data_IF_575898910722
#
_entry.id   IF_575898910722
#
_cell.length_a   1.000
_cell.length_b   1.000
_cell.length_c   1.000
_cell.angle_alpha   90.00
_cell.angle_beta   90.00
_cell.angle_gamma   90.00
#
_symmetry.space_group_name_H-M   'P 1'
#
loop_
_entity.id
_entity.type
_entity.pdbx_description
1 polymer ?
#
# COMPACT_ATOMS: atom_id res chain seq x y z
N UNK A 1 18.88 -58.28 9.86
CA UNK A 1 19.09 -57.63 8.64
C UNK A 1 18.82 -56.32 9.11
N UNK A 2 19.30 -54.98 8.95
CA UNK A 2 19.14 -53.38 9.35
C UNK A 2 18.11 -53.71 8.30
N UNK A 3 17.59 -52.48 9.16
CA UNK A 3 16.83 -51.09 8.81
C UNK A 3 18.23 -49.83 9.21
N UNK A 4 18.00 -48.65 8.75
CA UNK A 4 17.17 -47.80 7.57
C UNK A 4 17.71 -46.99 6.73
N UNK A 5 17.56 -45.86 5.99
CA UNK A 5 16.75 -44.29 7.14
C UNK A 5 15.65 -43.98 6.31
N UNK A 6 14.46 -43.69 6.67
CA UNK A 6 13.71 -42.41 7.10
C UNK A 6 14.20 -41.04 6.84
N UNK A 7 13.46 -40.49 5.40
CA UNK A 7 13.69 -39.38 5.11
C UNK A 7 13.55 -38.54 6.56
N UNK A 8 14.35 -38.17 7.36
CA UNK A 8 14.69 -37.40 8.11
C UNK A 8 14.72 -35.49 7.20
N UNK A 9 13.45 -35.16 6.96
CA UNK A 9 13.13 -33.96 6.11
C UNK A 9 13.85 -32.38 7.46
N UNK A 10 15.06 -32.36 7.43
CA UNK A 10 15.27 -31.23 8.57
C UNK A 10 14.51 -29.88 8.84
N UNK A 11 14.34 -29.81 9.69
CA UNK A 11 13.63 -28.04 9.79
C UNK A 11 14.10 -26.91 9.47
N UNK A 12 15.28 -27.17 8.56
CA UNK A 12 16.10 -25.92 8.16
C UNK A 12 15.56 -25.88 6.34
N UNK A 13 15.64 -27.17 5.99
CA UNK A 13 14.67 -27.32 4.03
C UNK A 13 13.35 -26.84 4.46
N UNK A 14 12.34 -26.66 5.72
CA UNK A 14 11.26 -26.21 6.21
C UNK A 14 11.08 -24.91 5.64
N UNK A 15 11.83 -24.14 6.58
CA UNK A 15 12.22 -22.89 6.41
C UNK A 15 12.90 -22.03 5.11
N UNK A 16 13.71 -23.00 4.31
CA UNK A 16 14.49 -22.50 3.16
C UNK A 16 12.71 -22.11 2.15
N UNK A 17 12.05 -23.25 2.38
CA UNK A 17 11.00 -23.09 1.39
C UNK A 17 9.86 -22.31 1.89
N UNK A 18 9.99 -22.00 2.97
CA UNK A 18 8.60 -20.88 3.28
C UNK A 18 9.42 -19.21 2.67
N UNK A 19 10.38 -19.17 2.81
CA UNK A 19 11.34 -18.35 2.52
C UNK A 19 11.20 -17.80 1.03
N UNK A 20 11.40 -19.10 0.17
CA UNK A 20 11.31 -19.16 -1.21
C UNK A 20 9.77 -18.82 -1.57
N UNK A 21 8.60 -19.60 -0.77
CA UNK A 21 7.14 -19.09 -1.10
C UNK A 21 7.07 -17.70 -1.42
N UNK A 22 7.15 -16.64 0.00
CA UNK A 22 7.26 -15.30 0.68
C UNK A 22 8.20 -14.88 -0.44
N UNK A 23 9.14 -15.17 -0.94
CA UNK A 23 9.78 -13.88 -1.62
C UNK A 23 9.26 -14.09 -3.42
N UNK A 24 8.76 -15.31 -3.93
CA UNK A 24 7.82 -15.54 -4.95
C UNK A 24 6.81 -14.87 -5.08
N UNK A 25 5.71 -14.75 -3.69
CA UNK A 25 4.82 -14.14 -3.97
C UNK A 25 5.13 -12.51 -3.83
N UNK A 26 6.15 -12.06 -2.75
CA UNK A 26 6.35 -10.74 -3.61
C UNK A 26 6.87 -10.05 -4.35
N UNK A 27 7.65 -11.23 -5.42
CA UNK A 27 7.61 -10.74 -6.82
C UNK A 27 6.82 -10.67 -7.38
N UNK A 28 5.50 -11.62 -7.10
CA UNK A 28 4.36 -11.68 -8.26
C UNK A 28 4.06 -10.66 -7.98
N UNK A 29 3.81 -10.39 -6.65
CA UNK A 29 2.45 -9.02 -6.27
C UNK A 29 3.62 -7.51 -6.88
N UNK A 30 4.57 -7.39 -6.42
CA UNK A 30 5.57 -6.20 -7.17
C UNK A 30 5.42 -6.26 -8.79
N UNK A 31 5.21 -7.63 -9.24
CA UNK A 31 5.48 -7.52 -10.93
C UNK A 31 4.03 -7.05 -11.29
N UNK A 32 2.73 -7.56 -10.63
CA UNK A 32 1.22 -7.43 -11.15
C UNK A 32 0.88 -6.02 -10.42
N UNK A 33 1.34 -5.24 -9.50
CA UNK A 33 1.49 -3.97 -9.57
C UNK A 33 1.80 -3.22 -10.85
N UNK A 34 3.15 -3.11 -11.02
CA UNK A 34 3.50 -2.25 -12.21
C UNK A 34 3.03 -2.57 -13.48
N UNK A 35 2.18 -3.88 -14.05
CA UNK A 35 1.47 -4.18 -14.55
C UNK A 35 0.54 -3.80 -15.23
N UNK A 36 -0.50 -3.78 -14.11
CA UNK A 36 -1.41 -2.73 -13.67
C UNK A 36 -1.78 -1.58 -13.56
N UNK A 37 -0.44 -0.77 -12.99
CA UNK A 37 -0.04 0.66 -13.43
C UNK A 37 -0.18 1.42 -14.79
N UNK A 38 0.63 0.38 -15.78
CA UNK A 38 0.76 0.25 -16.86
C UNK A 38 -0.10 -0.02 -17.49
N UNK A 39 -0.69 -1.11 -18.15
CA UNK A 39 -1.28 -1.66 -18.71
C UNK A 39 -2.88 -2.07 -18.72
N UNK A 40 -2.94 -1.74 -16.93
CA UNK A 40 -4.15 -1.84 -16.63
C UNK A 40 -4.69 -3.21 -16.39
N UNK A 41 -5.79 -3.88 -16.10
CA UNK A 41 -6.20 -5.35 -15.89
C UNK A 41 -5.96 -5.60 -16.83
N UNK A 42 -5.59 -5.52 -17.96
CA UNK A 42 -5.76 -6.49 -19.44
C UNK A 42 -4.48 -7.39 -19.49
N UNK A 43 -3.39 -7.11 -18.87
CA UNK A 43 -3.06 -8.47 -18.63
C UNK A 43 -2.97 -9.50 -17.78
N UNK A 44 -2.44 -10.61 -18.48
CA UNK A 44 -3.20 -11.69 -17.90
C UNK A 44 -2.08 -12.38 -17.07
N UNK A 45 -2.86 -13.44 -15.83
CA UNK A 45 -1.98 -14.39 -14.57
C UNK A 45 -0.58 -15.11 -15.34
N UNK A 46 -0.49 -15.76 -16.39
CA UNK A 46 0.37 -16.16 -16.90
C UNK A 46 1.60 -15.28 -17.36
N UNK A 47 1.05 -14.23 -17.89
CA UNK A 47 2.11 -12.94 -18.50
C UNK A 47 2.94 -12.05 -16.90
N UNK A 48 2.22 -12.19 -16.00
CA UNK A 48 2.35 -11.79 -14.51
C UNK A 48 3.55 -12.95 -14.53
N UNK A 49 2.94 -14.60 -14.26
CA UNK A 49 3.69 -15.54 -13.93
C UNK A 49 5.05 -15.40 -14.20
N UNK A 50 4.83 -15.26 -15.89
CA UNK A 50 6.02 -14.83 -16.51
C UNK A 50 7.10 -14.13 -16.42
N UNK A 51 6.87 -12.54 -16.43
CA UNK A 51 7.61 -11.68 -15.70
C UNK A 51 8.36 -11.37 -14.47
N UNK A 52 7.38 -12.72 -13.77
CA UNK A 52 7.74 -12.31 -12.12
C UNK A 52 8.71 -13.69 -11.88
N UNK A 53 8.81 -14.28 -12.90
CA UNK A 53 9.84 -15.80 -13.05
C UNK A 53 9.69 -16.74 -11.95
N UNK A 54 7.93 -16.90 -11.95
CA UNK A 54 7.40 -17.79 -11.29
C UNK A 54 6.02 -18.47 -12.29
N UNK A 55 6.63 -19.79 -11.89
CA UNK A 55 5.71 -20.97 -12.35
C UNK A 55 4.09 -20.95 -12.53
N UNK A 56 3.61 -20.91 -13.64
CA UNK A 56 1.70 -20.24 -13.73
C UNK A 56 1.01 -20.53 -12.86
N UNK A 57 1.48 -22.27 -12.57
CA UNK A 57 0.57 -23.20 -11.56
C UNK A 57 0.94 -22.55 -10.46
N UNK A 58 1.86 -22.33 -10.00
CA UNK A 58 2.27 -21.57 -8.64
C UNK A 58 1.48 -20.17 -8.19
N UNK A 59 1.29 -19.20 -9.56
CA UNK A 59 0.23 -18.02 -9.16
C UNK A 59 -1.05 -18.25 -9.26
N UNK A 60 -1.71 -19.22 -10.66
CA UNK A 60 -2.93 -19.50 -10.21
C UNK A 60 -3.70 -20.06 -8.80
N UNK A 61 -2.67 -21.26 -8.71
CA UNK A 61 -3.18 -21.49 -7.32
C UNK A 61 -3.05 -20.58 -6.17
N UNK A 62 -2.22 -19.55 -6.25
CA UNK A 62 -2.45 -18.69 -5.00
C UNK A 62 -3.92 -17.14 -5.76
N UNK A 63 -3.45 -17.28 -6.72
CA UNK A 63 -4.41 -16.20 -7.13
C UNK A 63 -5.40 -16.50 -8.46
N UNK A 64 -6.45 -17.51 -8.13
CA UNK A 64 -7.27 -18.38 -8.92
C UNK A 64 -8.01 -17.17 -10.10
N UNK A 65 -7.86 -15.85 -9.77
CA UNK A 65 -8.72 -14.63 -10.37
C UNK A 65 -8.05 -13.86 -10.65
N UNK A 66 -8.13 -13.29 -11.38
CA UNK A 66 -7.23 -11.18 -11.83
C UNK A 66 -7.41 -10.47 -10.54
N UNK A 67 -8.71 -10.59 -10.07
CA UNK A 67 -9.50 -9.75 -9.08
C UNK A 67 -8.98 -10.44 -7.97
N UNK A 68 -8.54 -12.00 -7.33
CA UNK A 68 -8.04 -12.44 -6.12
C UNK A 68 -6.56 -11.99 -6.13
N UNK A 69 -6.08 -11.30 -6.96
CA UNK A 69 -4.21 -10.88 -7.42
C UNK A 69 -4.53 -8.92 -7.13
N UNK A 70 -5.64 -8.58 -7.67
CA UNK A 70 -5.55 -7.10 -7.53
C UNK A 70 -5.37 -6.77 -6.36
N UNK A 71 -6.44 -7.78 -5.85
CA UNK A 71 -6.74 -7.55 -3.37
C UNK A 71 -5.46 -8.02 -3.04
N UNK A 72 -4.93 -8.75 -3.55
CA UNK A 72 -3.87 -9.17 -2.79
C UNK A 72 -2.48 -8.04 -3.17
N UNK A 73 -2.60 -7.57 -3.86
CA UNK A 73 -1.83 -6.19 -4.40
C UNK A 73 -2.11 -5.10 -3.64
N UNK A 74 -3.38 -4.82 -3.90
CA UNK A 74 -3.59 -3.54 -2.58
C UNK A 74 -3.57 -3.91 -1.14
N UNK A 75 -3.81 -5.21 -1.13
CA UNK A 75 -3.25 -5.69 0.81
C UNK A 75 -1.99 -5.39 0.43
N UNK A 76 -0.92 -5.46 0.55
CA UNK A 76 0.23 -6.02 0.60
C UNK A 76 0.92 -4.58 0.31
N UNK A 77 0.52 -3.34 -0.71
CA UNK A 77 0.26 -2.11 -0.91
C UNK A 77 0.12 -1.16 0.32
N UNK A 78 -1.20 -1.22 1.15
CA UNK A 78 -1.58 -1.02 2.34
C UNK A 78 -0.35 -1.43 3.73
N UNK A 79 -0.07 -2.90 3.72
CA UNK A 79 0.92 -3.61 4.71
C UNK A 79 1.91 -2.73 4.37
N UNK A 80 2.46 -2.56 3.40
CA UNK A 80 3.84 -1.20 2.57
C UNK A 80 3.49 -0.05 3.45
N UNK A 81 2.52 0.27 3.36
CA UNK A 81 2.41 1.61 4.15
C UNK A 81 2.33 1.84 5.47
N UNK A 82 1.80 0.95 6.29
CA UNK A 82 1.87 0.59 7.58
C UNK A 82 3.51 0.20 8.61
N UNK A 83 4.20 -0.25 7.38
CA UNK A 83 5.67 -0.73 8.01
C UNK A 83 6.59 0.57 7.14
N UNK A 84 6.09 1.46 6.40
CA UNK A 84 6.64 2.62 6.22
C UNK A 84 6.07 3.85 7.59
N UNK A 85 5.20 3.60 7.97
CA UNK A 85 4.28 4.64 8.78
C UNK A 85 5.37 4.41 9.94
N UNK A 86 5.79 2.81 10.50
CA UNK A 86 6.50 2.14 11.23
C UNK A 86 8.18 2.82 11.45
N UNK A 87 8.64 2.81 10.04
CA UNK A 87 9.96 3.43 9.97
C UNK A 87 9.95 4.86 10.32
N UNK A 88 9.13 5.17 9.86
CA UNK A 88 8.94 6.70 10.17
C UNK A 88 8.57 7.14 11.50
N UNK A 89 7.82 6.67 12.37
CA UNK A 89 7.62 6.73 13.72
C UNK A 89 8.94 6.18 14.61
N UNK A 90 10.05 5.38 13.49
CA UNK A 90 10.99 5.56 14.40
C UNK A 90 12.45 6.31 14.24
N UNK A 91 12.04 7.20 13.33
CA UNK A 91 12.65 8.61 13.37
C UNK A 91 12.16 9.86 14.47
N UNK A 92 13.08 10.77 14.61
CA UNK A 92 12.94 11.73 15.48
C UNK A 92 12.39 12.96 14.51
N UNK A 93 11.83 12.51 12.90
CA UNK A 93 11.48 13.57 12.00
C UNK A 93 10.01 14.47 12.18
N UNK A 94 9.70 15.50 12.60
CA UNK A 94 8.56 16.44 12.89
C UNK A 94 7.52 16.24 11.44
N UNK A 95 8.36 16.06 10.18
CA UNK A 95 7.81 16.06 9.27
C UNK A 95 7.32 14.51 8.45
N UNK A 96 7.73 13.68 9.34
CA UNK A 96 7.49 12.38 9.32
C UNK A 96 5.72 11.93 8.83
N UNK A 97 4.98 12.69 9.49
CA UNK A 97 3.69 12.91 9.23
C UNK A 97 3.31 13.15 7.76
N UNK A 98 3.65 14.16 7.20
CA UNK A 98 3.65 14.67 6.09
C UNK A 98 4.34 13.90 4.43
N UNK A 99 5.32 13.11 5.36
CA UNK A 99 6.01 12.20 4.54
C UNK A 99 5.30 10.86 3.99
N UNK A 100 4.46 10.24 5.10
CA UNK A 100 3.84 9.39 5.10
C UNK A 100 2.30 9.81 4.39
N UNK A 101 1.61 11.01 4.31
CA UNK A 101 0.58 11.48 4.07
C UNK A 101 0.57 11.71 2.35
N UNK A 102 1.95 11.72 2.19
CA UNK A 102 2.28 12.22 0.90
C UNK A 102 2.02 10.23 -0.02
N UNK A 103 3.20 9.74 1.19
CA UNK A 103 2.86 8.23 0.17
C UNK A 103 1.98 7.65 -0.15
N UNK A 104 0.54 8.06 1.09
CA UNK A 104 -0.81 6.95 0.71
C UNK A 104 -1.37 7.98 -0.51
N UNK A 105 -1.07 9.68 -0.63
CA UNK A 105 -1.79 9.77 -1.80
C UNK A 105 -1.27 9.33 -3.34
N UNK A 106 0.19 9.43 -3.13
CA UNK A 106 0.50 8.70 -4.69
C UNK A 106 0.62 7.53 -4.87
N UNK A 107 0.63 6.82 -3.87
CA UNK A 107 -0.13 4.78 -4.10
C UNK A 107 -1.20 4.79 -4.59
N UNK A 108 -2.39 6.00 -3.93
CA UNK A 108 -3.69 5.83 -4.38
C UNK A 108 -4.16 6.47 -5.69
N UNK A 109 -3.33 7.44 -6.34
CA UNK A 109 -3.60 7.62 -7.69
C UNK A 109 -2.96 7.06 -8.66
N UNK A 110 -1.84 5.94 -8.27
CA UNK A 110 -1.30 5.10 -9.33
C UNK A 110 -2.08 3.64 -9.94
N UNK A 111 -3.55 3.80 -8.32
CA UNK A 111 -4.13 2.80 -8.63
C UNK A 111 -5.73 3.00 -9.05
N UNK A 112 -6.00 4.46 -9.29
CA UNK A 112 -7.19 5.35 -9.42
C UNK A 112 -7.58 4.54 -11.08
N UNK A 113 -6.36 4.37 -11.68
CA UNK A 113 -6.89 4.05 -13.40
C UNK A 113 -7.30 2.69 -13.28
N UNK A 114 -6.46 1.61 -12.53
CA UNK A 114 -7.13 0.16 -12.18
C UNK A 114 -8.32 0.22 -11.45
N UNK A 115 -8.62 0.70 -10.79
CA UNK A 115 -9.95 0.61 -10.09
C UNK A 115 -10.92 0.85 -10.64
N UNK A 116 -11.12 1.76 -11.90
CA UNK A 116 -12.21 2.38 -12.47
C UNK A 116 -12.33 1.19 -13.60
N UNK A 117 -11.29 0.35 -13.97
CA UNK A 117 -11.62 -0.87 -15.04
C UNK A 117 -12.39 -2.23 -13.75
N UNK A 118 -12.18 -2.06 -12.29
CA UNK A 118 -13.02 -2.83 -11.39
C UNK A 118 -14.14 -1.90 -10.96
N UNK A 119 -15.19 -2.89 -10.82
CA UNK A 119 -16.13 -2.06 -10.07
C UNK A 119 -15.95 -1.21 -8.97
N UNK A 120 -15.53 -0.35 -8.82
CA UNK A 120 -15.00 0.02 -7.71
C UNK A 120 -15.93 0.28 -6.46
N UNK A 121 -16.79 -0.09 -6.31
CA UNK A 121 -18.28 -0.54 -4.98
C UNK A 121 -17.39 -1.89 -4.09
N UNK A 122 -17.12 -2.85 -5.27
CA UNK A 122 -16.84 -4.23 -4.69
C UNK A 122 -15.39 -4.56 -4.03
N UNK A 123 -14.56 -3.43 -4.50
CA UNK A 123 -13.52 -3.63 -4.03
C UNK A 123 -12.39 -2.59 -3.31
N UNK A 124 -13.62 -2.30 -1.94
CA UNK A 124 -12.94 -0.99 -0.99
C UNK A 124 -11.96 -2.34 -0.45
N UNK A 125 -10.60 -1.37 0.05
CA UNK A 125 -9.78 -2.20 0.52
C UNK A 125 -9.97 -1.97 2.59
N UNK A 126 -11.29 -1.16 2.88
CA UNK A 126 -11.31 -0.94 4.09
C UNK A 126 -11.74 -2.12 4.42
N UNK A 127 -13.08 -2.79 3.51
CA UNK A 127 -13.98 -3.59 3.62
C UNK A 127 -13.16 -5.09 3.53
N UNK A 128 -12.14 -5.29 2.61
CA UNK A 128 -11.74 -6.60 2.11
C UNK A 128 -9.91 -6.64 2.98
N UNK A 129 -9.43 -5.92 3.82
CA UNK A 129 -8.57 -5.76 4.80
C UNK A 129 -8.66 -5.02 5.87
N UNK A 130 -9.91 -4.91 6.38
CA UNK A 130 -10.36 -4.16 7.78
C UNK A 130 -8.75 -3.51 8.67
N UNK A 131 -8.45 -5.54 9.28
CA UNK A 131 -7.19 -5.09 9.87
C UNK A 131 -5.67 -3.86 9.60
N UNK A 132 -5.61 -4.24 8.55
CA UNK A 132 -4.71 -3.72 7.59
C UNK A 132 -4.95 -2.21 7.53
N UNK A 133 -6.11 -1.94 7.13
CA UNK A 133 -6.66 -0.58 7.30
C UNK A 133 -6.81 0.25 9.13
N UNK A 134 -7.19 -0.44 9.61
CA UNK A 134 -7.54 -0.41 10.70
C UNK A 134 -5.40 0.17 11.65
N UNK A 135 -4.74 -0.77 11.31
CA UNK A 135 -3.62 -0.37 11.53
C UNK A 135 -2.59 0.43 11.08
N UNK A 136 -3.02 0.71 9.96
CA UNK A 136 -2.76 2.30 9.07
C UNK A 136 -3.07 3.42 9.57
N UNK A 137 -4.19 3.46 10.04
CA UNK A 137 -5.23 4.50 10.75
C UNK A 137 -4.25 4.72 12.40
N UNK A 138 -3.80 3.50 13.01
CA UNK A 138 -3.23 3.34 14.32
C UNK A 138 -2.02 4.43 14.23
N UNK A 139 -1.34 3.73 13.06
CA UNK A 139 0.21 4.52 12.35
C UNK A 139 0.64 5.38 12.57
N UNK A 140 -0.92 5.99 11.73
CA UNK A 140 -1.21 7.56 11.29
C UNK A 140 -1.40 8.47 12.14
N UNK A 141 -1.92 7.74 13.08
CA UNK A 141 -2.62 8.48 14.67
C UNK A 141 -1.05 8.19 16.01
N UNK A 142 -0.03 8.06 15.46
CA UNK A 142 1.17 7.83 16.37
C UNK A 142 1.85 9.13 15.82
N UNK A 143 2.36 9.10 14.18
CA UNK A 143 2.90 10.21 13.75
C UNK A 143 2.36 11.39 13.96
N UNK A 144 0.75 11.50 13.65
CA UNK A 144 -0.09 12.82 14.18
C UNK A 144 0.26 13.48 15.21
N UNK A 145 0.34 12.50 16.83
CA UNK A 145 0.73 12.83 18.15
C UNK A 145 2.63 13.33 18.24
N UNK A 146 2.70 13.05 17.31
CA UNK A 146 4.26 13.44 17.18
C UNK A 146 4.07 14.78 16.63
N UNK A 147 3.83 15.08 15.57
CA UNK A 147 3.48 16.27 15.02
C UNK A 147 2.99 17.38 15.77
N UNK A 148 1.60 16.73 16.34
CA UNK A 148 1.20 17.76 17.27
C UNK A 148 2.17 18.21 18.66
N UNK A 149 2.59 16.88 19.37
CA UNK A 149 3.83 17.41 20.15
C UNK A 149 4.77 18.40 19.74
N UNK A 150 5.49 18.50 18.36
CA UNK A 150 6.05 18.91 17.91
C UNK A 150 5.83 20.34 17.24
N UNK A 151 4.65 21.09 17.22
CA UNK A 151 3.51 22.31 16.35
C UNK A 151 4.01 22.07 15.26
N UNK A 152 3.67 20.98 14.67
CA UNK A 152 3.77 21.23 12.92
C UNK A 152 2.65 21.02 12.54
N UNK A 153 1.49 20.65 12.72
CA UNK A 153 -0.07 20.43 12.74
C UNK A 153 -0.40 21.38 13.40
N UNK A 154 -1.82 21.56 13.48
CA UNK A 154 -2.62 22.52 14.10
C UNK A 154 -3.33 21.92 15.15
N UNK A 155 -3.46 22.22 15.93
CA UNK A 155 -3.98 21.43 17.98
C UNK A 155 -5.13 20.84 17.36
N UNK A 156 -5.91 21.21 16.67
CA UNK A 156 -7.72 20.90 16.33
C UNK A 156 -7.64 19.38 15.38
N UNK A 157 -6.74 19.17 14.63
CA UNK A 157 -7.11 17.91 13.79
C UNK A 157 -7.12 16.49 14.62
N UNK A 158 -8.21 15.96 13.95
CA UNK A 158 -8.06 14.49 14.52
C UNK A 158 -7.27 13.75 13.21
N UNK A 159 -6.99 12.58 13.86
CA UNK A 159 -6.86 11.44 12.70
C UNK A 159 -7.95 11.11 11.85
N UNK A 160 -8.87 10.72 12.09
CA UNK A 160 -10.24 10.89 11.58
C UNK A 160 -10.38 11.97 10.08
N UNK A 161 -10.30 13.21 10.90
CA UNK A 161 -9.88 14.40 9.78
C UNK A 161 -8.79 14.19 8.68
N UNK A 162 -7.77 13.82 8.95
CA UNK A 162 -6.39 13.25 8.44
C UNK A 162 -7.10 12.11 7.44
N UNK A 163 -7.49 10.94 7.74
CA UNK A 163 -7.93 10.41 7.05
C UNK A 163 -8.96 10.83 5.78
N UNK A 164 -10.01 11.30 6.38
CA UNK A 164 -10.50 12.26 5.33
C UNK A 164 -10.36 12.98 4.23
N UNK A 165 -9.32 13.59 5.10
CA UNK A 165 -8.25 14.79 3.61
C UNK A 165 -8.12 13.80 2.73
N UNK A 166 -6.94 12.70 3.14
CA UNK A 166 -6.68 12.18 2.26
C UNK A 166 -7.53 11.05 0.86
N UNK A 167 -8.64 10.87 1.27
CA UNK A 167 -9.64 10.69 0.92
C UNK A 167 -10.48 11.69 -0.20
N UNK A 168 -10.44 12.98 0.62
CA UNK A 168 -10.48 14.01 -0.24
C UNK A 168 -9.39 14.48 -1.25
N UNK A 169 -8.29 14.13 -0.75
CA UNK A 169 -6.93 14.71 -1.86
C UNK A 169 -7.17 13.52 -3.36
N UNK A 170 -7.84 12.31 -2.73
CA UNK A 170 -7.88 11.06 -4.11
C UNK A 170 -9.18 11.73 -4.97
N UNK A 171 -10.06 11.95 -4.19
CA UNK A 171 -11.07 12.89 -4.59
C UNK A 171 -11.34 14.05 -5.92
N UNK A 172 -10.32 15.30 -5.38
CA UNK A 172 -9.44 16.20 -5.83
C UNK A 172 -8.76 15.65 -7.38
N UNK A 173 -7.62 14.66 -6.91
CA UNK A 173 -7.07 14.56 -8.27
C UNK A 173 -8.02 13.63 -9.37
N UNK A 174 -8.89 13.14 -9.10
CA UNK A 174 -9.76 12.08 -9.98
C UNK A 174 -10.64 13.63 -10.56
N UNK A 175 -11.11 14.35 -9.75
CA UNK A 175 -12.09 15.14 -10.27
C UNK A 175 -11.42 15.92 -11.10
N UNK A 176 -10.10 16.30 -11.15
CA UNK A 176 -9.01 17.09 -12.14
C UNK A 176 -8.45 16.54 -13.10
N UNK A 177 -8.81 15.27 -13.44
CA UNK A 177 -8.19 14.16 -14.36
C UNK A 177 -6.33 13.98 -13.82
N UNK A 178 -6.28 13.71 -12.78
CA UNK A 178 -4.69 14.07 -12.65
C UNK A 178 -4.30 13.08 -12.42
N UNK A 179 -4.73 11.46 -12.50
CA UNK A 179 -4.32 10.63 -11.84
C UNK A 179 -2.83 10.21 -12.89
N UNK A 180 -2.81 10.44 -13.89
CA UNK A 180 -1.68 9.60 -15.03
C UNK A 180 -0.39 10.78 -14.53
N UNK A 181 -0.84 12.08 -14.11
CA UNK A 181 0.32 13.47 -14.04
C UNK A 181 0.75 13.27 -12.55
N UNK A 182 1.27 12.83 -12.27
CA UNK A 182 2.63 12.60 -11.17
C UNK A 182 2.71 13.60 -10.44
N UNK A 183 3.22 14.69 -11.05
CA UNK A 183 3.35 16.44 -10.96
C UNK A 183 1.92 16.82 -10.27
N UNK A 184 1.13 16.49 -11.02
CA UNK A 184 -0.22 17.14 -10.70
C UNK A 184 -0.85 16.96 -9.63
N UNK A 185 -1.23 15.65 -9.57
CA UNK A 185 -1.43 14.52 -8.49
C UNK A 185 -0.32 14.75 -7.02
N UNK A 186 0.60 15.40 -7.30
CA UNK A 186 1.54 15.14 -6.07
C UNK A 186 1.46 16.74 -5.52
N UNK A 187 1.09 17.80 -6.63
CA UNK A 187 0.88 19.22 -6.46
C UNK A 187 -0.75 19.31 -5.28
N UNK A 188 -1.65 18.79 -5.68
CA UNK A 188 -3.10 18.63 -5.52
C UNK A 188 -3.10 18.22 -3.65
N UNK A 189 -2.07 16.54 -4.01
CA UNK A 189 -2.09 16.20 -2.37
C UNK A 189 -1.36 17.67 -1.80
N UNK A 190 -0.61 17.78 -1.93
CA UNK A 190 0.42 19.32 -0.68
C UNK A 190 -0.67 20.18 -0.67
N UNK A 191 -1.62 20.95 -1.57
CA UNK A 191 -2.46 21.92 -1.25
C UNK A 191 -3.29 21.39 -0.30
N UNK A 192 -4.06 20.46 -0.38
CA UNK A 192 -4.21 19.64 0.61
C UNK A 192 -4.07 19.47 2.22
N UNK A 193 -2.99 18.88 1.84
CA UNK A 193 -1.75 18.73 3.51
C UNK A 193 -1.29 19.91 3.90
N UNK A 194 -1.35 20.99 3.47
CA UNK A 194 -0.47 22.45 3.65
C UNK A 194 -1.61 22.59 4.95
N UNK A 195 -2.99 22.36 4.24
CA UNK A 195 -3.86 22.55 5.54
C UNK A 195 -4.20 22.10 6.13
N UNK A 196 -3.15 21.03 6.82
CA UNK A 196 -3.19 20.58 8.48
C UNK A 196 -1.84 21.26 8.60
N UNK A 197 -0.70 21.94 8.24
CA UNK A 197 0.36 22.87 8.75
C UNK A 197 0.12 23.80 9.85
N UNK A 198 0.20 23.64 10.82
CA UNK A 198 0.25 25.39 12.11
C UNK A 198 0.75 26.85 10.99
N UNK A 199 -0.11 27.39 10.61
CA UNK A 199 0.39 28.95 10.28
C UNK A 199 0.47 29.32 11.43
N UNK A 200 2.25 29.68 10.82
CA UNK A 200 2.70 30.70 12.08
C UNK A 200 2.22 31.78 12.30
N UNK A 201 1.51 31.96 13.70
CA UNK A 201 1.08 33.47 13.74
C UNK A 201 2.78 34.19 13.95
N UNK A 202 2.32 35.24 12.80
CA UNK A 202 3.18 36.22 12.70
C UNK A 202 2.70 37.27 13.99
N UNK A 203 3.34 37.06 15.23
CA UNK A 203 3.25 37.64 16.69
C UNK A 203 4.25 39.09 16.07
#
# INVERSE_FOLDING_TARGET
MQKPPQANSSPAHGRELRADARRNRERVLRTAQQLFARDGLGVSLDEIARRAGVGPGTVHRHFPTKEALYLAVATDELERLVAGARALAATDDPAALFTQLSRMVAMGAENAAVKSALTAAEYDLRTAAPDVAAALTHEVGNLLDRAHAAGAVRPDVTVDEVMALVAGAFAAIRHAGAETSRQRSAHLAQLVLDGLRRVGGSG
#
